data_IF_265252368844
#
_entry.id   IF_265252368844
#
_cell.length_a   1.000
_cell.length_b   1.000
_cell.length_c   1.000
_cell.angle_alpha   90.00
_cell.angle_beta   90.00
_cell.angle_gamma   90.00
#
_symmetry.space_group_name_H-M   'P 1'
#
loop_
_entity.id
_entity.type
_entity.pdbx_description
1 polymer ?
#
# COMPACT_ATOMS: atom_id res chain seq x y z
N UNK A 1 15.58 8.05 -6.90
CA UNK A 1 14.86 7.34 -8.32
C UNK A 1 16.05 6.69 -8.94
N UNK A 2 16.49 7.60 -9.80
CA UNK A 2 17.94 7.65 -10.46
C UNK A 2 18.87 6.58 -9.98
N UNK A 3 19.20 6.65 -8.58
CA UNK A 3 20.22 5.70 -8.01
C UNK A 3 19.51 4.17 -7.98
N UNK A 4 18.13 4.07 -7.79
CA UNK A 4 17.68 2.96 -7.55
C UNK A 4 17.42 2.32 -9.19
N UNK A 5 16.80 2.79 -9.97
CA UNK A 5 17.06 2.26 -11.29
C UNK A 5 18.58 1.58 -11.82
N UNK A 6 19.51 2.62 -11.43
CA UNK A 6 21.05 2.13 -11.36
C UNK A 6 21.73 1.06 -10.98
N UNK A 7 21.08 0.69 -9.61
CA UNK A 7 20.79 -0.61 -9.00
C UNK A 7 20.21 -1.81 -9.49
N UNK A 8 18.65 -1.29 -10.14
CA UNK A 8 18.07 -2.08 -10.74
C UNK A 8 18.71 -3.10 -12.05
N UNK A 9 19.26 -2.30 -12.90
CA UNK A 9 19.88 -2.68 -13.89
C UNK A 9 21.38 -3.51 -13.73
N UNK A 10 21.36 -3.84 -12.59
CA UNK A 10 22.48 -4.92 -12.32
C UNK A 10 21.99 -6.52 -12.18
N UNK A 11 22.49 -6.94 -13.63
CA UNK A 11 22.43 -8.37 -14.01
C UNK A 11 22.80 -9.47 -13.28
N UNK A 12 22.40 -10.02 -12.44
CA UNK A 12 22.98 -11.22 -11.99
C UNK A 12 22.53 -12.15 -12.74
N UNK A 13 23.17 -13.50 -13.56
CA UNK A 13 22.93 -14.33 -15.04
C UNK A 13 21.65 -13.77 -15.17
N UNK A 14 20.38 -14.84 -14.82
CA UNK A 14 19.07 -14.16 -15.25
C UNK A 14 18.12 -13.42 -14.91
N UNK A 15 18.90 -12.92 -13.50
CA UNK A 15 17.92 -12.20 -12.46
C UNK A 15 18.77 -10.63 -12.57
N UNK A 16 17.84 -10.01 -12.31
CA UNK A 16 17.91 -8.23 -12.56
C UNK A 16 16.78 -7.88 -11.30
N UNK A 17 17.10 -6.87 -10.42
CA UNK A 17 16.69 -6.25 -9.56
C UNK A 17 15.05 -5.29 -9.85
N UNK A 18 15.55 -4.78 -11.24
CA UNK A 18 14.52 -3.77 -11.86
C UNK A 18 14.22 -2.94 -11.10
N UNK A 19 12.94 -2.16 -10.92
CA UNK A 19 12.63 -0.88 -10.33
C UNK A 19 12.09 -1.29 -8.92
N UNK A 20 12.31 -2.75 -8.48
CA UNK A 20 13.22 -3.01 -6.98
C UNK A 20 13.94 -2.22 -6.52
N UNK A 21 15.02 -2.57 -7.36
CA UNK A 21 15.91 -1.18 -6.56
C UNK A 21 16.11 0.07 -6.13
N UNK A 22 14.87 0.58 -6.54
CA UNK A 22 14.33 2.22 -5.85
C UNK A 22 14.33 1.73 -4.23
N UNK A 23 13.51 0.41 -4.20
CA UNK A 23 13.15 0.47 -2.69
C UNK A 23 14.75 0.08 -1.36
N UNK A 24 15.20 -1.13 -2.70
CA UNK A 24 16.69 -0.78 -1.69
C UNK A 24 17.50 0.25 -1.55
N UNK A 25 17.63 0.79 -2.52
CA UNK A 25 18.18 2.14 -2.64
C UNK A 25 17.60 3.36 -1.63
N UNK A 26 16.06 3.31 -1.24
CA UNK A 26 15.53 4.22 -0.39
C UNK A 26 15.79 3.70 0.82
N UNK A 27 15.64 2.21 1.25
CA UNK A 27 16.32 1.80 2.59
C UNK A 27 17.68 2.07 3.25
N UNK A 28 18.21 1.88 2.25
CA UNK A 28 20.06 2.35 2.25
C UNK A 28 20.39 3.34 3.06
N UNK A 29 19.91 4.61 1.73
CA UNK A 29 19.78 6.09 2.00
C UNK A 29 19.00 6.23 3.35
N UNK A 30 18.04 6.21 3.51
CA UNK A 30 17.19 5.91 4.82
C UNK A 30 17.81 6.00 5.73
N UNK A 31 18.37 4.64 6.42
CA UNK A 31 19.66 4.36 7.31
C UNK A 31 20.52 5.13 7.27
N UNK A 32 21.48 5.35 6.80
CA UNK A 32 22.56 6.41 6.56
C UNK A 32 21.77 7.81 7.06
N UNK A 33 21.18 8.33 6.27
CA UNK A 33 19.93 9.54 6.79
C UNK A 33 19.87 9.97 7.99
N UNK A 34 19.63 8.58 8.64
CA UNK A 34 18.86 8.69 10.19
C UNK A 34 20.88 9.00 11.03
N UNK A 35 20.97 7.54 10.57
CA UNK A 35 22.77 7.55 11.23
C UNK A 35 23.45 9.12 10.94
N UNK A 36 23.41 9.69 10.39
CA UNK A 36 23.80 10.82 10.03
C UNK A 36 22.73 12.23 10.89
N UNK A 37 21.51 12.25 10.80
CA UNK A 37 20.73 12.91 11.68
C UNK A 37 20.95 12.93 13.21
N UNK A 38 21.58 11.75 13.62
CA UNK A 38 21.83 11.62 15.16
C UNK A 38 23.23 12.68 15.43
N UNK A 39 24.09 12.74 14.29
CA UNK A 39 25.18 13.90 14.59
C UNK A 39 25.42 14.75 14.53
N UNK A 40 24.11 15.81 14.34
CA UNK A 40 24.05 16.85 14.05
C UNK A 40 24.11 17.89 15.10
N UNK A 41 25.11 19.13 15.76
CA UNK A 41 24.28 19.25 16.71
C UNK A 41 23.36 20.27 17.12
N UNK A 42 22.84 20.40 18.32
CA UNK A 42 21.63 20.96 18.68
C UNK A 42 21.58 22.65 18.15
N UNK A 43 22.91 23.49 18.21
CA UNK A 43 22.61 24.91 18.08
C UNK A 43 22.74 24.74 16.85
N UNK A 44 22.92 23.73 15.53
CA UNK A 44 23.08 23.93 14.46
C UNK A 44 21.90 24.38 13.81
N UNK A 45 21.73 25.18 12.56
CA UNK A 45 20.39 25.94 11.86
C UNK A 45 19.46 24.46 11.25
N UNK A 46 20.38 23.36 11.30
CA UNK A 46 19.90 21.95 10.43
C UNK A 46 19.31 21.48 11.56
N UNK A 47 19.84 21.29 13.01
CA UNK A 47 18.99 20.25 13.73
C UNK A 47 17.63 20.13 13.80
N UNK A 48 16.56 21.30 13.51
CA UNK A 48 15.15 21.32 13.12
C UNK A 48 14.77 19.69 12.52
N UNK A 49 15.75 19.99 10.73
CA UNK A 49 15.50 18.99 9.82
C UNK A 49 16.18 17.58 10.39
N UNK A 50 17.35 17.55 11.26
CA UNK A 50 17.57 16.17 11.22
C UNK A 50 16.25 15.98 12.49
N UNK A 51 16.01 16.52 13.31
CA UNK A 51 14.91 16.09 14.32
C UNK A 51 13.87 15.09 13.57
N UNK A 52 13.60 16.00 12.11
CA UNK A 52 12.34 15.55 11.71
C UNK A 52 12.46 14.31 10.66
N UNK A 53 13.67 14.01 10.91
CA UNK A 53 13.87 12.75 9.91
C UNK A 53 14.63 11.48 11.00
N UNK A 54 14.25 12.31 12.27
CA UNK A 54 14.88 11.30 13.75
C UNK A 54 13.41 10.21 13.77
N UNK A 55 12.36 11.62 13.64
CA UNK A 55 10.77 11.44 14.17
C UNK A 55 10.01 10.24 13.07
N UNK A 56 11.05 9.75 11.85
CA UNK A 56 10.47 9.52 10.64
C UNK A 56 9.57 10.42 9.65
N UNK A 57 9.68 11.86 10.17
CA UNK A 57 8.69 12.60 9.63
C UNK A 57 9.48 13.46 7.86
N UNK A 58 10.07 12.42 7.23
CA UNK A 58 11.01 12.65 6.22
C UNK A 58 10.26 12.91 5.04
N UNK A 59 8.89 12.50 5.45
CA UNK A 59 7.69 13.06 4.16
C UNK A 59 6.44 13.23 4.65
N UNK A 60 6.19 14.36 4.35
CA UNK A 60 4.86 14.48 5.08
C UNK A 60 3.56 13.62 4.19
N UNK A 61 2.50 13.40 5.59
CA UNK A 61 1.62 12.52 5.12
C UNK A 61 0.83 13.17 4.31
N UNK A 62 0.64 13.97 3.64
CA UNK A 62 -0.10 14.58 2.42
C UNK A 62 0.79 14.17 1.24
N UNK A 63 2.12 14.29 1.55
CA UNK A 63 2.89 14.03 0.42
C UNK A 63 2.50 12.57 0.05
N UNK A 64 2.40 11.47 0.99
CA UNK A 64 2.59 9.86 0.88
C UNK A 64 1.30 9.67 0.33
N UNK A 65 0.18 10.22 0.88
CA UNK A 65 -1.34 9.70 0.55
C UNK A 65 -1.40 10.07 -0.78
N UNK A 66 -1.51 11.62 -1.19
CA UNK A 66 -0.97 12.48 -2.88
C UNK A 66 -0.11 11.04 -3.67
N UNK A 67 0.78 10.99 -3.06
CA UNK A 67 1.47 9.84 -3.34
C UNK A 67 1.46 8.35 -4.06
N UNK A 68 0.24 7.88 -3.29
CA UNK A 68 -0.27 6.28 -3.17
C UNK A 68 -1.28 6.45 -4.31
N UNK A 69 -2.02 7.97 -4.20
CA UNK A 69 -3.48 7.80 -4.48
C UNK A 69 -3.13 8.16 -6.29
N UNK A 70 -2.19 8.76 -6.31
CA UNK A 70 -1.31 8.78 -7.79
C UNK A 70 -0.81 7.94 -8.56
N UNK A 71 -0.36 6.91 -7.44
CA UNK A 71 0.20 5.21 -8.34
C UNK A 71 -1.09 4.42 -8.25
N UNK A 72 -1.95 4.59 -7.35
CA UNK A 72 -3.08 3.86 -7.62
C UNK A 72 -4.17 4.17 -8.42
N UNK A 73 -4.74 5.12 -8.67
CA UNK A 73 -5.52 5.01 -9.76
C UNK A 73 -4.71 5.22 -11.06
N UNK A 74 -3.70 5.41 -10.99
CA UNK A 74 -2.65 5.78 -12.23
C UNK A 74 -2.90 3.71 -12.84
N UNK A 75 -2.20 2.90 -11.66
CA UNK A 75 -2.34 1.26 -12.16
C UNK A 75 -3.78 0.68 -12.23
N UNK A 76 -4.40 1.26 -11.74
CA UNK A 76 -6.00 1.06 -12.25
C UNK A 76 -6.44 1.34 -13.51
N UNK A 77 -6.31 2.78 -13.83
CA UNK A 77 -6.50 2.78 -15.32
C UNK A 77 -5.70 2.12 -15.99
N UNK A 78 -4.50 1.99 -15.82
CA UNK A 78 -3.86 0.91 -16.78
C UNK A 78 -4.02 -0.39 -16.81
N UNK A 79 -4.81 -1.21 -15.40
CA UNK A 79 -4.95 -2.29 -15.99
C UNK A 79 -6.22 -2.43 -16.50
N UNK A 80 -7.14 -1.42 -16.86
CA UNK A 80 -8.46 -1.38 -17.45
C UNK A 80 -8.34 -2.17 -18.29
N UNK A 81 -7.36 -1.91 -19.47
CA UNK A 81 -7.20 -1.85 -20.80
C UNK A 81 -7.55 -3.59 -21.15
N UNK A 82 -6.94 -4.40 -20.06
CA UNK A 82 -6.54 -6.00 -20.62
C UNK A 82 -7.84 -6.52 -19.53
N UNK A 83 -8.67 -6.15 -18.38
CA UNK A 83 -9.26 -6.49 -17.78
C UNK A 83 -10.84 -6.79 -18.03
N UNK A 84 -11.41 -6.11 -19.32
CA UNK A 84 -12.77 -6.45 -19.98
C UNK A 84 -12.37 -7.73 -20.10
N UNK A 85 -11.27 -8.29 -21.36
CA UNK A 85 -11.29 -9.61 -21.94
C UNK A 85 -11.00 -10.48 -20.67
N UNK A 86 -9.94 -10.32 -20.14
CA UNK A 86 -9.58 -11.55 -18.63
C UNK A 86 -10.90 -11.52 -18.23
N UNK A 87 -12.00 -10.69 -17.63
CA UNK A 87 -12.93 -11.18 -17.04
C UNK A 87 -14.17 -11.87 -17.80
N UNK A 88 -14.35 -11.36 -19.09
CA UNK A 88 -14.91 -12.10 -20.01
C UNK A 88 -14.66 -13.84 -20.75
N UNK A 89 -13.73 -13.99 -20.39
CA UNK A 89 -13.04 -15.09 -20.77
C UNK A 89 -12.49 -15.79 -19.76
N UNK A 90 -12.25 -15.11 -18.52
CA UNK A 90 -12.03 -16.25 -17.28
C UNK A 90 -12.31 -15.75 -15.64
N UNK A 91 -13.54 -14.71 -15.93
CA UNK A 91 -13.73 -14.29 -15.08
C UNK A 91 -13.73 -14.90 -13.56
N UNK A 92 -14.27 -16.18 -13.49
CA UNK A 92 -15.24 -17.10 -12.23
C UNK A 92 -13.87 -17.39 -11.96
N UNK A 93 -12.91 -17.70 -12.38
CA UNK A 93 -11.69 -18.48 -12.21
C UNK A 93 -10.48 -17.18 -11.65
N UNK A 94 -10.81 -16.45 -11.75
CA UNK A 94 -10.00 -15.19 -11.80
C UNK A 94 -10.73 -14.87 -10.45
N UNK A 95 -11.79 -14.71 -9.87
CA UNK A 95 -12.62 -14.04 -8.76
C UNK A 95 -12.32 -14.92 -7.73
N UNK A 96 -12.45 -16.56 -8.15
CA UNK A 96 -12.08 -17.35 -7.38
C UNK A 96 -10.48 -17.55 -6.85
N UNK A 97 -9.51 -17.29 -7.08
CA UNK A 97 -8.33 -16.92 -7.17
C UNK A 97 -7.97 -15.71 -6.22
N UNK A 98 -8.41 -14.45 -6.71
CA UNK A 98 -8.30 -13.68 -6.13
C UNK A 98 -8.91 -13.13 -4.90
N UNK A 99 -9.93 -14.23 -4.46
CA UNK A 99 -10.56 -14.02 -2.98
C UNK A 99 -9.44 -15.21 -2.18
N UNK A 100 -9.09 -16.03 -2.87
CA UNK A 100 -8.27 -17.43 -2.22
C UNK A 100 -7.09 -16.93 -1.93
N UNK A 101 -6.08 -16.58 -2.86
CA UNK A 101 -4.33 -15.94 -2.57
C UNK A 101 -4.74 -14.90 -1.15
N UNK A 102 -5.46 -14.20 -1.18
CA UNK A 102 -5.52 -13.06 0.02
C UNK A 102 -5.84 -13.76 1.29
N UNK A 103 -6.72 -14.54 1.17
CA UNK A 103 -7.60 -15.06 2.39
C UNK A 103 -6.81 -15.80 2.78
N UNK A 104 -5.60 -17.21 2.06
CA UNK A 104 -5.04 -18.12 2.69
C UNK A 104 -3.77 -17.45 3.21
N UNK A 105 -3.29 -16.32 2.61
CA UNK A 105 -2.18 -14.99 3.47
C UNK A 105 -2.49 -14.13 4.77
N UNK A 106 -4.00 -14.29 4.62
CA UNK A 106 -4.68 -13.31 6.35
C UNK A 106 -4.33 -14.48 7.02
N UNK A 107 -4.95 -15.80 6.77
CA UNK A 107 -5.11 -16.74 7.44
C UNK A 107 -3.83 -17.17 8.04
N UNK A 108 -2.93 -17.04 7.62
CA UNK A 108 -1.79 -17.18 7.72
C UNK A 108 -0.82 -16.19 8.68
N UNK A 109 -0.99 -15.28 8.49
CA UNK A 109 -0.49 -14.17 8.84
C UNK A 109 -0.64 -14.23 10.43
N UNK A 110 -2.14 -13.71 10.44
CA UNK A 110 -3.20 -14.35 11.64
C UNK A 110 -2.78 -15.31 13.05
N UNK A 111 -2.46 -16.27 12.03
CA UNK A 111 -2.12 -17.89 12.40
C UNK A 111 -0.51 -17.06 13.44
N UNK A 112 0.11 -17.06 12.62
CA UNK A 112 1.87 -16.48 13.09
C UNK A 112 1.34 -15.32 13.98
N UNK A 113 0.99 -14.67 13.82
CA UNK A 113 0.66 -13.65 15.22
C UNK A 113 0.65 -13.74 16.42
N UNK A 114 -0.17 -14.85 16.39
CA UNK A 114 -0.56 -15.42 17.25
C UNK A 114 0.90 -16.37 18.22
N UNK A 115 1.33 -16.47 17.05
CA UNK A 115 3.01 -17.20 18.11
C UNK A 115 3.60 -15.93 18.50
N UNK A 116 3.77 -15.05 17.50
CA UNK A 116 4.95 -13.94 17.93
C UNK A 116 4.11 -12.82 18.40
N UNK A 117 3.65 -13.14 19.48
CA UNK A 117 3.20 -11.86 20.46
C UNK A 117 4.57 -10.20 20.82
N UNK A 118 5.72 -10.55 19.97
CA UNK A 118 6.40 -9.60 20.17
C UNK A 118 6.45 -8.11 19.35
N UNK A 119 5.85 -8.57 18.11
CA UNK A 119 5.61 -7.92 16.90
C UNK A 119 3.92 -6.94 17.02
N UNK A 120 4.28 -5.90 16.70
CA UNK A 120 3.10 -4.79 16.21
C UNK A 120 2.39 -5.06 15.58
N UNK A 121 0.31 -5.31 16.03
CA UNK A 121 -0.12 -5.46 14.69
C UNK A 121 -0.13 -5.10 13.10
N UNK A 122 0.14 -3.61 13.28
CA UNK A 122 0.54 -2.79 12.15
C UNK A 122 1.89 -3.12 11.26
N UNK A 123 3.12 -3.91 11.98
CA UNK A 123 4.13 -4.49 11.04
C UNK A 123 3.66 -5.58 10.45
N UNK A 124 2.72 -6.84 11.07
CA UNK A 124 2.02 -7.67 10.43
C UNK A 124 1.33 -7.46 9.37
N UNK A 125 0.25 -6.79 9.21
CA UNK A 125 -0.57 -5.99 8.29
C UNK A 125 0.62 -5.52 7.31
N UNK A 126 1.59 -4.67 7.70
CA UNK A 126 2.71 -4.35 6.47
C UNK A 126 3.54 -5.59 5.71
N UNK A 127 3.73 -6.33 7.05
CA UNK A 127 4.67 -7.64 6.03
C UNK A 127 3.75 -8.69 5.71
N UNK A 128 2.23 -8.77 5.44
CA UNK A 128 0.85 -9.48 4.97
C UNK A 128 1.32 -8.69 3.37
N UNK A 129 0.98 -7.25 3.28
CA UNK A 129 0.67 -6.74 2.29
C UNK A 129 2.32 -6.86 1.35
N UNK A 130 3.16 -6.74 2.08
CA UNK A 130 4.66 -6.50 1.28
C UNK A 130 4.83 -8.14 1.14
N UNK A 131 4.57 -9.46 1.62
CA UNK A 131 4.88 -10.44 0.73
C UNK A 131 3.97 -10.94 -0.17
N UNK A 132 2.68 -10.31 0.24
CA UNK A 132 1.87 -10.65 -1.36
C UNK A 132 2.15 -9.71 -2.56
N UNK A 133 3.31 -8.55 -2.38
CA UNK A 133 3.90 -7.86 -3.19
C UNK A 133 2.73 -6.81 -3.77
N UNK A 134 1.77 -6.29 -2.92
CA UNK A 134 0.52 -5.83 -3.30
C UNK A 134 0.52 -4.27 -2.71
N UNK A 135 1.02 -3.38 -3.47
CA UNK A 135 1.09 -1.55 -3.52
C UNK A 135 -0.63 -1.37 -3.32
N UNK A 136 -1.49 -1.70 -3.93
CA UNK A 136 -2.99 -1.28 -3.63
C UNK A 136 -2.94 -1.67 -1.90
N UNK A 137 -2.53 -3.13 -1.66
CA UNK A 137 -3.04 -3.78 -0.04
C UNK A 137 -2.22 -2.63 0.87
N UNK A 138 -0.53 -2.39 0.15
CA UNK A 138 -0.07 -1.36 1.25
C UNK A 138 -0.86 0.32 1.74
N UNK A 139 -1.34 0.63 0.78
CA UNK A 139 -2.04 1.40 0.61
C UNK A 139 -3.29 1.40 1.13
N UNK A 140 -4.27 0.47 0.65
CA UNK A 140 -4.92 0.25 1.55
C UNK A 140 -4.74 0.22 3.55
N UNK A 141 -3.86 -0.91 4.03
CA UNK A 141 -3.24 -1.00 4.90
C UNK A 141 -3.26 0.06 6.05
N UNK A 142 -2.09 1.28 5.63
CA UNK A 142 -1.60 2.15 5.62
C UNK A 142 -2.64 3.51 5.65
N UNK A 143 -3.79 3.62 5.47
CA UNK A 143 -4.85 4.40 5.47
C UNK A 143 -5.74 3.39 6.59
N UNK A 144 -6.06 2.47 6.77
CA UNK A 144 -7.10 1.63 7.64
C UNK A 144 -6.29 1.55 8.86
N UNK A 145 -4.82 1.59 8.78
CA UNK A 145 -4.16 1.58 10.39
C UNK A 145 -4.19 3.39 10.62
N UNK A 146 -4.15 4.43 10.02
CA UNK A 146 -4.03 5.60 10.62
C UNK A 146 -5.92 5.73 11.08
N UNK A 147 -6.50 5.80 9.90
CA UNK A 147 -7.94 5.87 10.93
C UNK A 147 -8.34 4.92 11.96
N UNK A 148 -8.08 3.78 11.96
CA UNK A 148 -8.06 2.71 13.35
C UNK A 148 -7.58 3.21 14.48
N UNK A 149 -6.25 3.90 14.40
CA UNK A 149 -5.47 3.91 15.31
C UNK A 149 -5.65 5.35 15.93
N UNK A 150 -5.99 6.61 15.18
CA UNK A 150 -6.64 7.35 15.75
C UNK A 150 -7.92 7.23 16.19
N UNK A 151 -8.97 6.36 15.80
CA UNK A 151 -10.22 6.19 16.70
C UNK A 151 -9.73 5.49 17.73
N UNK A 152 -9.10 4.55 18.15
CA UNK A 152 -8.59 3.88 19.29
C UNK A 152 -8.28 5.02 20.16
N UNK A 153 -7.09 6.02 19.90
CA UNK A 153 -6.67 7.26 20.23
C UNK A 153 -7.54 7.83 21.20
N UNK A 154 -8.51 8.38 20.18
CA UNK A 154 -9.87 9.65 20.81
C UNK A 154 -10.57 8.35 22.15
N UNK A 155 -10.95 7.13 21.52
CA UNK A 155 -11.50 6.34 22.50
C UNK A 155 -11.02 5.58 23.72
N UNK A 156 -10.00 6.34 23.83
CA UNK A 156 -9.13 5.76 24.64
C UNK A 156 -9.22 5.29 26.45
N UNK A 157 -10.29 5.78 26.83
CA UNK A 157 -10.87 5.62 28.16
C UNK A 157 -12.23 4.42 27.84
N UNK A 158 -12.74 4.01 26.60
CA UNK A 158 -13.75 2.98 26.95
C UNK A 158 -13.28 1.60 26.41
N UNK A 159 -11.84 1.97 26.11
CA UNK A 159 -10.72 0.78 25.62
C UNK A 159 -10.54 -0.15 26.95
N UNK A 160 -10.62 -1.56 26.61
CA UNK A 160 -10.15 -2.66 27.44
C UNK A 160 -8.52 -2.42 27.81
N UNK A 161 -8.19 -2.86 29.03
CA UNK A 161 -7.04 -2.38 29.52
C UNK A 161 -5.49 -3.31 28.53
N UNK A 162 -6.15 -4.31 27.73
CA UNK A 162 -5.24 -5.15 27.29
C UNK A 162 -5.05 -4.19 25.86
N UNK A 163 -6.00 -4.04 25.50
CA UNK A 163 -5.89 -2.47 24.00
C UNK A 163 -5.08 -1.20 24.68
N UNK A 164 -5.64 -0.21 26.18
CA UNK A 164 -4.81 0.37 26.34
C UNK A 164 -3.37 0.08 26.74
N UNK A 165 -2.81 -0.89 27.25
CA UNK A 165 -1.24 -1.27 27.89
C UNK A 165 -0.74 -1.21 26.26
N UNK A 166 -1.08 -1.31 25.39
CA UNK A 166 -0.47 -2.04 23.89
C UNK A 166 -0.10 -0.81 23.81
N UNK A 167 -1.67 0.54 23.15
CA UNK A 167 -1.24 1.33 22.97
C UNK A 167 -0.02 2.65 23.73
N UNK A 168 -0.15 2.35 24.75
CA UNK A 168 0.90 3.12 25.38
C UNK A 168 2.05 2.62 25.66
N UNK A 169 2.19 1.25 25.33
CA UNK A 169 3.55 0.78 25.11
C UNK A 169 3.69 1.29 23.46
N UNK A 170 3.33 1.22 22.95
CA UNK A 170 3.83 1.88 21.15
C UNK A 170 4.35 3.35 21.34
N UNK A 171 3.56 4.15 22.24
CA UNK A 171 3.51 5.39 22.86
C UNK A 171 5.20 5.53 23.62
N UNK A 172 5.01 4.90 24.50
CA UNK A 172 6.51 4.99 25.36
C UNK A 172 7.54 4.53 24.88
N UNK A 173 7.23 3.56 23.90
CA UNK A 173 9.00 3.12 22.96
C UNK A 173 9.01 4.15 22.10
N UNK A 174 8.03 4.49 21.27
CA UNK A 174 8.36 5.87 20.62
C UNK A 174 9.49 6.90 21.93
N UNK A 175 8.61 7.61 22.36
CA UNK A 175 8.82 8.47 23.12
C UNK A 175 10.55 8.24 23.86
N UNK A 176 10.92 6.82 24.31
CA UNK A 176 12.40 6.30 25.00
C UNK A 176 13.05 6.50 23.75
N UNK A 177 12.64 5.75 22.53
CA UNK A 177 13.88 6.13 21.44
C UNK A 177 13.98 7.27 20.78
N UNK A 178 12.77 8.26 20.85
CA UNK A 178 13.15 10.12 20.61
C UNK A 178 14.20 10.42 21.43
N UNK A 179 13.63 10.42 22.68
CA UNK A 179 14.64 10.61 23.77
C UNK A 179 15.87 10.23 23.85
N UNK A 180 16.39 8.77 23.54
CA UNK A 180 17.76 8.68 23.21
C UNK A 180 18.36 9.26 22.28
N UNK A 181 17.72 9.42 20.97
CA UNK A 181 18.34 9.64 19.93
C UNK A 181 18.69 10.86 20.15
N UNK A 182 17.97 11.93 21.21
CA UNK A 182 18.31 13.15 21.32
C UNK A 182 19.68 13.52 22.64
N UNK A 183 19.85 12.17 22.89
CA UNK A 183 20.14 12.41 24.00
C UNK A 183 19.60 13.09 25.37
N UNK A 184 18.65 13.76 25.28
CA UNK A 184 17.39 13.67 26.49
C UNK A 184 17.21 12.76 27.59
N UNK A 185 16.44 13.21 28.77
CA UNK A 185 16.05 12.40 29.67
C UNK A 185 14.44 11.54 29.44
N UNK A 186 14.90 10.49 29.58
CA UNK A 186 13.80 9.28 29.06
C UNK A 186 12.57 10.04 30.06
N UNK A 187 11.39 9.73 29.04
CA UNK A 187 10.01 10.67 29.98
C UNK A 187 9.62 9.49 30.93
N UNK A 188 8.63 9.73 31.45
CA UNK A 188 8.53 8.89 32.40
C UNK A 188 7.32 7.96 31.94
N UNK A 189 7.53 6.80 31.90
CA UNK A 189 6.96 5.92 31.30
C UNK A 189 4.88 5.90 31.15
N UNK A 190 4.24 5.81 30.50
CA UNK A 190 3.28 6.66 30.67
C UNK A 190 2.59 4.49 30.61
N UNK A 191 1.20 4.65 32.21
CA UNK A 191 0.51 3.29 32.80
C UNK A 191 -0.54 3.62 32.66
N UNK A 192 -1.25 2.90 32.60
CA UNK A 192 -2.71 2.38 33.09
C UNK A 192 -3.05 3.63 34.16
N UNK A 193 -2.72 3.56 35.35
CA UNK A 193 -2.45 4.22 36.24
C UNK A 193 -2.38 5.41 36.22
N UNK A 194 -1.25 6.16 35.49
CA UNK A 194 -1.47 7.53 35.24
C UNK A 194 -1.79 7.89 34.35
N UNK A 195 -2.40 7.35 33.28
CA UNK A 195 -2.85 8.23 32.10
C UNK A 195 -4.36 7.37 31.32
N UNK A 196 -5.08 8.15 31.96
CA UNK A 196 -6.69 8.68 31.85
C UNK A 196 -6.70 9.18 30.49
N UNK A 197 -6.00 10.13 29.64
CA UNK A 197 -6.60 10.66 28.22
C UNK A 197 -5.14 10.43 27.68
N UNK A 198 -5.21 10.50 26.37
CA UNK A 198 -4.15 10.53 25.20
C UNK A 198 -4.56 12.34 25.29
N UNK A 199 -3.15 13.23 25.04
CA UNK A 199 -3.10 13.82 24.75
C UNK A 199 -2.66 14.50 23.10
N UNK A 200 -2.86 15.45 22.57
CA UNK A 200 -2.91 15.30 21.24
C UNK A 200 -1.65 15.37 20.42
N UNK A 201 0.03 15.41 21.00
CA UNK A 201 0.72 14.62 20.73
C UNK A 201 0.99 13.47 20.83
N UNK A 202 0.53 12.26 21.95
CA UNK A 202 0.12 11.57 21.87
C UNK A 202 -0.80 10.49 20.60
N UNK A 203 -1.58 10.76 20.79
CA UNK A 203 -2.13 10.71 19.59
C UNK A 203 -1.42 10.75 18.15
N UNK A 204 -1.15 11.98 17.78
CA UNK A 204 -0.27 11.85 16.68
C UNK A 204 1.02 10.97 16.55
N UNK A 205 1.60 10.52 17.87
CA UNK A 205 2.93 9.80 17.90
C UNK A 205 2.05 8.42 17.78
N UNK A 206 0.98 7.79 18.44
CA UNK A 206 0.85 6.57 18.19
C UNK A 206 0.18 6.56 16.73
N UNK A 207 -0.66 7.55 15.95
CA UNK A 207 -1.03 7.35 14.80
C UNK A 207 0.59 7.22 13.72
N UNK A 208 1.58 8.21 13.87
CA UNK A 208 2.48 7.98 13.10
C UNK A 208 3.34 6.88 13.35
N UNK A 209 3.55 6.12 14.35
CA UNK A 209 4.06 4.76 14.90
C UNK A 209 3.16 3.41 14.19
N UNK A 210 1.93 3.85 13.81
CA UNK A 210 0.87 2.93 13.70
C UNK A 210 1.17 2.59 11.82
N UNK A 211 1.12 3.68 11.20
CA UNK A 211 1.63 4.26 9.71
C UNK A 211 2.94 3.47 9.60
N UNK A 212 3.66 4.06 10.46
CA UNK A 212 5.13 3.26 10.23
C UNK A 212 5.64 2.41 10.10
N UNK A 213 4.77 1.03 11.28
CA UNK A 213 4.61 0.21 11.47
C UNK A 213 4.38 -0.63 10.20
N UNK A 214 3.15 -0.28 9.61
CA UNK A 214 2.92 -1.24 8.19
C UNK A 214 4.00 -0.31 7.19
N UNK A 215 4.22 0.50 6.72
CA UNK A 215 5.21 0.67 6.14
C UNK A 215 6.23 -0.55 6.01
N UNK A 216 7.07 -0.37 7.75
CA UNK A 216 7.78 -1.37 7.93
C UNK A 216 7.88 -2.54 7.56
N UNK A 217 6.65 -3.30 8.02
CA UNK A 217 6.46 -4.63 7.78
C UNK A 217 6.38 -4.85 5.78
N UNK A 218 5.58 -3.73 5.42
CA UNK A 218 6.06 -3.65 3.87
C UNK A 218 7.45 -4.18 3.14
N UNK A 219 7.98 -2.83 3.80
CA UNK A 219 9.87 -3.18 3.40
C UNK A 219 10.32 -4.56 3.41
N UNK A 220 10.23 -4.72 4.76
CA UNK A 220 10.68 -5.90 5.06
C UNK A 220 10.18 -7.32 4.32
N UNK A 221 9.25 -8.01 4.18
CA UNK A 221 8.11 -8.56 3.32
C UNK A 221 8.27 -8.97 2.18
N UNK A 222 8.62 -7.37 1.48
CA UNK A 222 8.57 -7.44 -0.03
C UNK A 222 9.80 -8.08 -0.79
N UNK A 223 10.99 -7.68 -0.39
CA UNK A 223 11.76 -8.60 -0.68
C UNK A 223 11.41 -10.39 -1.33
N UNK A 224 11.22 -10.44 0.19
CA UNK A 224 10.99 -12.32 -0.01
C UNK A 224 9.64 -12.73 -0.65
N UNK A 225 8.68 -11.67 -0.59
CA UNK A 225 7.46 -11.94 -1.68
C UNK A 225 8.15 -12.02 -3.46
N UNK A 226 8.53 -10.85 -3.68
CA UNK A 226 9.41 -10.42 -4.80
C UNK A 226 10.38 -11.72 -5.07
N UNK A 227 11.26 -12.47 -4.30
CA UNK A 227 11.88 -13.28 -4.48
C UNK A 227 11.60 -15.08 -4.75
N UNK A 228 10.24 -14.72 -3.50
CA UNK A 228 9.48 -16.46 -3.85
C UNK A 228 8.27 -16.53 -5.03
N UNK A 229 8.08 -14.93 -5.63
CA UNK A 229 7.40 -14.79 -6.85
C UNK A 229 8.49 -15.32 -8.13
N UNK A 230 9.60 -14.81 -7.93
CA UNK A 230 10.54 -14.93 -9.09
C UNK A 230 11.03 -16.68 -8.97
N UNK A 231 11.03 -17.40 -8.15
CA UNK A 231 11.25 -18.55 -7.57
C UNK A 231 10.18 -19.63 -8.66
N UNK A 232 8.68 -18.92 -8.00
CA UNK A 232 7.65 -19.49 -8.44
C UNK A 232 7.34 -19.45 -10.14
N UNK A 233 7.52 -18.47 -10.79
CA UNK A 233 7.71 -18.66 -11.85
C UNK A 233 8.52 -18.77 -13.51
N UNK A 234 10.12 -19.50 -12.26
CA UNK A 234 11.17 -20.38 -12.83
C UNK A 234 11.00 -21.58 -12.38
N UNK A 235 9.94 -22.16 -11.55
CA UNK A 235 10.11 -23.68 -10.77
C UNK A 235 8.62 -24.68 -11.00
N UNK A 236 7.47 -23.44 -10.49
CA UNK A 236 6.33 -23.82 -11.17
C UNK A 236 6.16 -24.80 -13.11
N UNK A 237 6.68 -23.63 -13.93
CA UNK A 237 6.38 -24.49 -15.30
C UNK A 237 7.56 -25.47 -15.33
N UNK A 238 8.89 -26.00 -14.29
CA UNK A 238 9.60 -26.87 -14.92
C UNK A 238 8.79 -28.35 -14.20
N UNK A 239 8.52 -28.15 -12.99
CA UNK A 239 7.47 -28.67 -12.04
C UNK A 239 6.62 -29.57 -12.96
N UNK A 240 5.42 -28.87 -13.79
CA UNK A 240 4.38 -29.32 -14.21
C UNK A 240 4.76 -29.39 -15.77
N UNK A 241 6.12 -29.15 -16.42
CA UNK A 241 6.33 -29.06 -17.76
C UNK A 241 5.46 -28.28 -18.28
N UNK A 242 5.13 -27.18 -18.27
CA UNK A 242 4.29 -26.44 -19.34
C UNK A 242 5.56 -25.48 -19.82
N UNK A 243 5.49 -24.70 -21.27
CA UNK A 243 6.43 -24.30 -22.22
C UNK A 243 5.40 -22.82 -21.80
N UNK A 244 5.98 -22.20 -20.82
CA UNK A 244 5.47 -20.59 -20.95
C UNK A 244 5.35 -20.02 -21.94
N UNK A 245 6.23 -20.15 -22.86
CA UNK A 245 6.61 -19.22 -23.85
C UNK A 245 5.73 -19.72 -25.43
N UNK A 246 4.71 -21.00 -24.99
CA UNK A 246 4.10 -21.61 -26.25
C UNK A 246 2.67 -20.88 -25.35
N UNK A 247 2.82 -21.07 -23.99
CA UNK A 247 1.07 -20.92 -23.80
C UNK A 247 0.91 -19.54 -23.81
N UNK A 248 1.87 -18.16 -23.83
CA UNK A 248 2.13 -17.30 -23.77
C UNK A 248 1.64 -16.72 -25.21
N UNK A 249 2.22 -17.43 -25.93
CA UNK A 249 1.89 -17.20 -27.85
C UNK A 249 0.54 -17.71 -27.90
N UNK A 250 -0.06 -19.04 -27.65
CA UNK A 250 -1.76 -19.34 -27.85
C UNK A 250 -2.17 -18.50 -27.14
N UNK A 251 -2.18 -17.87 -26.30
CA UNK A 251 -2.99 -16.85 -25.50
C UNK A 251 -3.29 -15.30 -26.23
N UNK A 252 -2.05 -15.07 -26.78
CA UNK A 252 -1.66 -13.49 -27.77
C UNK A 252 -2.80 -13.96 -29.16
N UNK A 253 -2.36 -15.55 -29.75
CA UNK A 253 -2.65 -15.88 -30.67
C UNK A 253 -4.01 -15.79 -30.34
N UNK A 254 -4.94 -16.59 -29.53
CA UNK A 254 -6.46 -16.43 -28.99
C UNK A 254 -6.80 -15.68 -28.79
N UNK A 255 -6.86 -14.84 -28.21
CA UNK A 255 -6.79 -13.25 -28.07
C UNK A 255 -7.05 -12.13 -28.84
N UNK A 256 -6.10 -12.54 -30.00
CA UNK A 256 -6.60 -11.61 -31.11
C UNK A 256 -7.89 -12.66 -32.02
N UNK A 257 -7.58 -13.49 -32.00
CA UNK A 257 -8.80 -14.44 -32.90
C UNK A 257 -10.30 -14.00 -31.80
N UNK A 258 -10.30 -13.60 -30.94
CA UNK A 258 -11.31 -13.27 -29.75
C UNK A 258 -12.08 -12.33 -29.91
N UNK A 259 -10.94 -11.13 -30.00
CA UNK A 259 -11.31 -9.83 -30.03
C UNK A 259 -11.72 -9.52 -31.56
N UNK A 260 -11.09 -10.33 -32.64
CA UNK A 260 -12.04 -10.22 -34.08
C UNK A 260 -13.14 -10.93 -34.51
N UNK A 261 -13.58 -11.67 -33.65
CA UNK A 261 -14.89 -12.58 -33.90
C UNK A 261 -16.05 -11.57 -33.17
N UNK A 262 -15.69 -10.49 -32.03
CA UNK A 262 -16.79 -9.60 -31.92
C UNK A 262 -16.48 -8.43 -32.39
N UNK A 263 -18.30 -8.03 -33.25
CA UNK A 263 -18.87 -7.55 -34.16
C UNK A 263 -18.56 -5.70 -33.26
N UNK A 264 -18.39 -6.29 -31.77
CA UNK A 264 -18.30 -4.98 -31.30
C UNK A 264 -16.76 -4.17 -31.02
N UNK A 265 -15.95 -5.64 -31.44
CA UNK A 265 -14.69 -5.02 -31.11
C UNK A 265 -13.81 -3.85 -31.84
N UNK A 266 -14.44 -3.29 -33.08
CA UNK A 266 -13.87 -2.06 -33.83
C UNK A 266 -14.29 -1.31 -33.43
N UNK A 267 -15.15 -1.28 -32.62
CA UNK A 267 -15.93 0.07 -31.60
C UNK A 267 -15.30 0.66 -30.49
N UNK A 268 -14.31 -0.49 -29.93
CA UNK A 268 -13.49 -0.16 -28.28
C UNK A 268 -12.20 -0.44 -28.27
N UNK A 269 -11.40 -0.54 -29.31
CA UNK A 269 -10.21 0.42 -29.32
C UNK A 269 -9.92 1.57 -28.86
N UNK A 270 -9.96 1.34 -27.24
CA UNK A 270 -9.67 2.79 -26.44
C UNK A 270 -8.01 3.26 -26.94
N UNK A 271 -8.04 4.10 -27.67
CA UNK A 271 -6.55 4.60 -28.22
C UNK A 271 -5.76 4.80 -26.36
N UNK A 272 -4.70 4.50 -26.67
CA UNK A 272 -3.74 4.62 -25.75
C UNK A 272 -3.36 6.11 -25.72
N UNK A 273 -4.36 7.41 -24.99
CA UNK A 273 -3.50 8.48 -24.74
C UNK A 273 -3.17 8.32 -23.55
N UNK A 274 -1.84 9.59 -23.74
CA UNK A 274 -0.99 10.29 -22.93
C UNK A 274 -2.04 10.65 -21.65
N UNK A 275 -1.05 10.57 -20.49
CA UNK A 275 -1.78 10.78 -19.18
C UNK A 275 -2.87 11.68 -19.02
N UNK A 276 -4.34 11.40 -18.68
CA UNK A 276 -5.52 12.07 -19.10
C UNK A 276 -5.45 12.70 -17.81
N UNK A 277 -5.52 13.94 -17.16
CA UNK A 277 -5.36 14.47 -15.95
C UNK A 277 -6.83 14.67 -16.07
N UNK A 278 -7.53 14.98 -16.54
CA UNK A 278 -8.90 15.14 -16.29
C UNK A 278 -9.51 13.92 -15.85
N UNK A 279 -9.78 12.69 -16.70
CA UNK A 279 -9.65 11.41 -16.91
C UNK A 279 -9.44 10.45 -15.06
N UNK A 280 -7.89 11.61 -14.38
CA UNK A 280 -7.48 10.63 -13.53
C UNK A 280 -7.96 11.57 -12.15
N UNK A 281 -8.35 12.83 -12.77
CA UNK A 281 -8.93 13.78 -11.42
C UNK A 281 -10.33 13.47 -10.95
N UNK A 282 -11.04 13.34 -12.29
CA UNK A 282 -12.60 12.86 -11.98
C UNK A 282 -12.53 11.07 -11.12
N UNK A 283 -11.68 10.23 -11.78
CA UNK A 283 -11.57 8.74 -10.78
C UNK A 283 -10.60 9.28 -9.69
N UNK A 284 -10.04 9.77 -9.13
CA UNK A 284 -9.46 10.34 -8.27
C UNK A 284 -11.17 11.13 -7.15
N UNK A 285 -11.32 11.66 -7.56
CA UNK A 285 -12.28 12.66 -6.99
C UNK A 285 -14.12 11.92 -6.28
N UNK A 286 -14.17 10.98 -7.36
CA UNK A 286 -15.59 9.92 -7.70
C UNK A 286 -14.97 8.63 -7.07
N UNK A 287 -13.96 8.07 -6.94
CA UNK A 287 -12.95 7.29 -5.96
C UNK A 287 -13.20 7.87 -4.56
N UNK A 288 -12.80 9.51 -4.27
CA UNK A 288 -12.91 9.47 -2.30
C UNK A 288 -14.45 9.45 -2.05
N UNK A 289 -15.04 10.17 -3.17
CA UNK A 289 -16.72 9.41 -2.53
C UNK A 289 -17.05 8.08 -2.26
N UNK A 290 -16.99 7.15 -3.13
CA UNK A 290 -17.20 5.88 -3.17
C UNK A 290 -15.96 5.15 -1.78
N UNK A 291 -15.12 5.83 -1.61
CA UNK A 291 -14.43 5.67 -0.29
C UNK A 291 -15.02 5.72 1.12
N UNK A 292 -15.28 6.90 1.09
CA UNK A 292 -16.66 7.39 2.38
C UNK A 292 -17.14 6.70 2.22
N UNK A 293 -18.02 5.79 2.09
CA UNK A 293 -19.25 4.98 2.30
C UNK A 293 -18.74 4.29 3.55
N UNK A 294 -19.33 4.04 4.62
CA UNK A 294 -19.38 3.03 6.05
C UNK A 294 -20.66 2.03 5.60
N UNK A 295 -20.06 1.09 5.69
CA UNK A 295 -21.27 0.10 5.96
C UNK A 295 -21.07 -0.52 7.03
N UNK A 296 -22.08 -0.71 7.95
CA UNK A 296 -22.23 -1.33 9.07
C UNK A 296 -22.22 -2.84 8.62
N UNK A 297 -21.12 -3.57 8.96
CA UNK A 297 -21.37 -5.15 9.44
C UNK A 297 -21.51 -6.15 10.39
N UNK A 298 -21.78 -5.56 11.08
CA UNK A 298 -22.85 -6.07 12.18
C UNK A 298 -21.78 -6.47 13.42
N UNK A 299 -21.65 -7.05 13.78
CA UNK A 299 -20.40 -8.06 14.95
C UNK A 299 -18.78 -7.67 14.28
N UNK A 300 -18.95 -7.57 12.72
CA UNK A 300 -17.46 -7.13 11.97
C UNK A 300 -17.10 -5.83 12.18
N UNK A 301 -18.10 -5.06 12.52
CA UNK A 301 -17.25 -3.29 12.79
C UNK A 301 -18.04 -2.39 11.55
N UNK A 302 -17.27 -1.12 11.29
CA UNK A 302 -17.83 -0.66 9.82
C UNK A 302 -16.93 -0.69 8.85
N UNK A 303 -17.55 -1.18 7.64
CA UNK A 303 -16.43 -1.23 6.83
C UNK A 303 -16.25 0.08 5.95
N UNK A 304 -15.32 0.24 5.09
CA UNK A 304 -15.37 1.23 3.98
C UNK A 304 -14.15 0.46 3.68
N UNK A 305 -13.81 1.48 1.92
CA UNK A 305 -12.91 1.00 1.24
C UNK A 305 -11.94 1.77 1.34
N UNK A 306 -12.04 2.65 1.98
CA UNK A 306 -10.72 3.89 2.49
C UNK A 306 -11.00 4.92 1.04
N UNK A 307 -10.36 5.98 0.86
CA UNK A 307 -10.52 7.45 -0.36
C UNK A 307 -9.75 6.41 -1.06
N UNK A 308 -8.30 5.37 -0.58
CA UNK A 308 -7.72 4.86 -1.33
C UNK A 308 -8.55 3.64 -2.27
N UNK A 309 -8.86 2.67 -1.85
CA UNK A 309 -9.68 1.66 -2.05
C UNK A 309 -10.74 1.79 -2.77
N UNK A 310 -11.36 3.13 -2.67
CA UNK A 310 -12.54 3.69 -3.47
C UNK A 310 -11.80 4.04 -4.99
N UNK A 311 -10.54 4.87 -4.99
CA UNK A 311 -9.94 5.62 -6.21
C UNK A 311 -9.53 4.16 -6.92
N UNK A 312 -8.88 3.21 -6.88
CA UNK A 312 -8.85 2.40 -7.39
C UNK A 312 -10.25 1.64 -8.04
N UNK A 313 -11.12 0.98 -7.69
CA UNK A 313 -12.12 0.67 -8.06
C UNK A 313 -12.92 1.46 -9.40
N UNK A 314 -12.87 2.92 -8.73
CA UNK A 314 -13.41 3.87 -9.99
C UNK A 314 -12.57 3.88 -11.13
N UNK A 315 -11.24 4.53 -10.92
CA UNK A 315 -10.15 3.93 -11.71
C UNK A 315 -10.34 2.74 -12.68
N UNK A 316 -10.53 1.17 -12.06
CA UNK A 316 -10.99 0.48 -12.89
C UNK A 316 -11.97 0.36 -13.50
N UNK A 317 -13.38 0.79 -12.80
CA UNK A 317 -14.67 0.99 -13.86
C UNK A 317 -14.91 1.94 -14.63
N UNK A 318 -14.01 3.13 -14.43
CA UNK A 318 -13.80 4.59 -15.70
C UNK A 318 -13.00 4.10 -16.88
N UNK A 319 -11.91 3.24 -16.47
CA UNK A 319 -10.99 2.45 -17.64
C UNK A 319 -11.72 1.31 -18.03
N UNK A 320 -12.78 0.26 -17.64
CA UNK A 320 -13.68 -0.44 -18.17
C UNK A 320 -14.33 -0.31 -19.22
N UNK A 321 -14.87 1.41 -18.63
CA UNK A 321 -16.14 1.75 -19.62
C UNK A 321 -15.69 2.45 -21.19
N UNK A 322 -14.17 2.99 -20.75
CA UNK A 322 -13.44 3.13 -22.11
C UNK A 322 -13.92 4.39 -22.81
N UNK A 323 -14.99 4.90 -22.72
CA UNK A 323 -15.90 6.00 -23.29
C UNK A 323 -15.92 6.98 -22.46
N UNK A 324 -14.70 8.04 -22.75
CA UNK A 324 -14.38 9.15 -22.10
C UNK A 324 -15.17 10.22 -22.96
N UNK A 325 -15.89 9.95 -24.84
CA UNK A 325 -16.63 10.68 -24.94
C UNK A 325 -17.89 11.27 -24.43
N UNK A 326 -18.69 10.36 -23.76
CA UNK A 326 -19.49 10.24 -22.74
C UNK A 326 -19.05 11.69 -22.02
N UNK A 327 -18.18 12.13 -21.40
CA UNK A 327 -17.87 12.55 -20.26
C UNK A 327 -17.41 13.94 -20.87
N UNK A 328 -17.17 14.35 -21.63
CA UNK A 328 -17.32 15.59 -22.82
C UNK A 328 -18.63 15.76 -23.41
N UNK A 329 -19.50 14.72 -23.92
CA UNK A 329 -20.38 15.19 -24.53
C UNK A 329 -21.69 15.72 -23.38
N UNK A 330 -21.16 15.18 -22.11
CA UNK A 330 -21.87 15.83 -21.02
C UNK A 330 -21.73 17.05 -20.96
N UNK A 331 -20.53 17.38 -20.55
CA UNK A 331 -20.28 18.73 -20.84
C UNK A 331 -20.56 19.62 -21.51
N UNK A 332 -20.22 19.54 -22.86
CA UNK A 332 -21.07 19.84 -23.98
C UNK A 332 -21.87 20.56 -23.98
N UNK A 333 -23.01 19.86 -23.14
CA UNK A 333 -24.29 20.05 -23.12
C UNK A 333 -24.60 20.81 -21.89
N UNK A 334 -23.74 20.80 -20.88
CA UNK A 334 -24.08 21.53 -19.68
C UNK A 334 -23.17 22.97 -19.92
N UNK A 335 -22.56 23.36 -20.84
CA UNK A 335 -21.86 24.76 -21.13
C UNK A 335 -22.99 24.97 -22.42
#
# INVERSE_FOLDING_TARGET
MTLGNLFGDIKFRKFNFGITGTLFIGLFVGYFLTKYAVTIPEESKYFSKAQNVLKGNVIDNSIMNLSLLIFIVGTGLLAAKDMKYAITKFGKQFVIIAIFIPFVGAVASYGFSQIFSKMSPYQITGTYTGALTSSAGLAAATESSEAESRYLANEFQDLSEGTKTKILAIINNAKERDAKLKNETIPEKMTIENTTTLSAEDIEVYVTEAKAGVGVGHSIGYPFGVLFLILGINFIPKIFRFDVEKEKEKYFTQKKIDLSKDKDAGKNTIPEVKMDFVGFSVAAFLGYFLGGIKISMGPLGTFSLGSIGGAIIVALILGFIGKMDLLLSVWILLC
#
